data_IF_170406227785
#
_entry.id   IF_170406227785
#
_cell.length_a   1.000
_cell.length_b   1.000
_cell.length_c   1.000
_cell.angle_alpha   90.00
_cell.angle_beta   90.00
_cell.angle_gamma   90.00
#
_symmetry.space_group_name_H-M   'P 1'
#
loop_
_entity.id
_entity.type
_entity.pdbx_description
1 polymer ?
#
# COMPACT_ATOMS: atom_id res chain seq x y z
N UNK A 1 -52.05 39.87 3.53
CA UNK A 1 -52.00 41.13 4.15
C UNK A 1 -50.72 41.77 4.68
N UNK A 2 -50.47 42.99 3.89
CA UNK A 2 -49.42 43.99 4.60
C UNK A 2 -48.35 43.79 4.87
N UNK A 3 -47.13 44.13 3.93
CA UNK A 3 -46.53 45.11 3.50
C UNK A 3 -45.84 46.04 4.97
N UNK A 4 -44.74 45.76 4.90
CA UNK A 4 -44.33 47.31 5.34
C UNK A 4 -42.63 47.24 5.24
N UNK A 5 -42.32 48.32 3.97
CA UNK A 5 -40.81 49.12 3.81
C UNK A 5 -41.10 49.95 5.38
N UNK A 6 -39.20 49.87 4.77
CA UNK A 6 -38.67 51.26 5.93
C UNK A 6 -37.54 51.10 5.68
N UNK A 7 -37.37 52.42 4.81
CA UNK A 7 -35.96 52.89 4.25
C UNK A 7 -35.22 54.05 4.95
N UNK A 8 -34.41 54.56 4.53
CA UNK A 8 -33.74 55.73 4.94
C UNK A 8 -32.47 55.90 5.94
N UNK A 9 -31.49 56.47 5.89
CA UNK A 9 -31.14 57.67 5.11
C UNK A 9 -29.45 57.47 5.00
N UNK A 10 -28.95 57.95 4.26
CA UNK A 10 -27.22 58.59 3.81
C UNK A 10 -26.74 59.48 5.04
N UNK A 11 -25.63 59.55 5.36
CA UNK A 11 -25.30 60.77 5.72
C UNK A 11 -23.84 61.11 5.08
N UNK A 12 -23.39 62.09 4.21
CA UNK A 12 -22.47 62.25 3.35
C UNK A 12 -21.35 63.23 4.63
N UNK A 13 -20.17 62.90 4.75
CA UNK A 13 -19.60 63.79 5.35
C UNK A 13 -17.82 63.90 4.39
N UNK A 14 -18.43 65.09 4.12
CA UNK A 14 -16.84 66.02 3.59
C UNK A 14 -15.54 66.20 4.58
N UNK A 15 -14.75 66.13 4.77
CA UNK A 15 -13.84 66.61 5.10
C UNK A 15 -12.22 66.89 4.69
N UNK A 16 -11.72 68.08 4.93
CA UNK A 16 -11.39 69.46 4.17
C UNK A 16 -10.01 68.20 4.37
N UNK A 17 -8.81 68.24 3.38
CA UNK A 17 -7.44 68.04 3.40
C UNK A 17 -6.99 68.62 3.61
N UNK A 18 -5.66 69.10 4.51
CA UNK A 18 -4.63 69.80 4.99
C UNK A 18 -3.49 69.07 4.44
N UNK A 19 -3.05 69.48 3.48
CA UNK A 19 -1.50 69.00 2.89
C UNK A 19 -0.62 69.49 3.83
N UNK A 20 0.04 69.31 4.49
CA UNK A 20 1.17 69.57 5.26
C UNK A 20 2.56 68.64 4.15
N UNK A 21 3.54 69.64 3.47
CA UNK A 21 4.99 69.03 3.10
C UNK A 21 5.53 68.54 3.81
N UNK A 22 5.99 67.46 4.08
CA UNK A 22 7.64 67.08 4.95
C UNK A 22 8.76 66.65 4.02
N UNK A 23 9.87 67.17 4.12
CA UNK A 23 11.15 66.96 3.22
C UNK A 23 12.00 65.14 3.04
N UNK A 24 11.84 64.65 2.05
CA UNK A 24 12.39 63.85 1.68
C UNK A 24 13.78 63.37 2.31
N UNK A 25 13.95 62.67 3.18
CA UNK A 25 14.70 61.80 3.73
C UNK A 25 15.49 60.94 3.06
N UNK A 26 16.30 60.19 2.10
CA UNK A 26 16.65 59.13 1.66
C UNK A 26 16.45 57.87 2.71
N UNK A 27 15.12 56.75 2.26
CA UNK A 27 15.89 55.35 2.43
C UNK A 27 16.26 54.56 1.33
N UNK A 28 17.21 54.15 1.34
CA UNK A 28 18.17 52.82 0.80
C UNK A 28 16.73 51.97 0.87
N UNK A 29 17.04 51.49 -0.29
CA UNK A 29 16.08 50.03 -0.33
C UNK A 29 16.39 49.02 0.30
N UNK A 30 15.75 48.34 1.10
CA UNK A 30 15.98 47.26 2.15
C UNK A 30 16.38 46.35 1.36
N UNK A 31 17.60 45.10 1.84
CA UNK A 31 17.63 44.15 0.52
C UNK A 31 16.80 42.91 1.05
N UNK A 32 15.93 42.69 0.21
CA UNK A 32 14.21 41.26 0.63
C UNK A 32 15.82 40.08 0.35
N UNK A 33 15.89 39.40 2.10
CA UNK A 33 16.45 38.48 1.90
C UNK A 33 16.21 37.56 0.65
N UNK A 34 16.68 36.76 -0.28
CA UNK A 34 16.62 36.11 -0.91
C UNK A 34 16.60 34.40 -0.54
N UNK A 35 15.64 34.12 0.23
CA UNK A 35 15.42 32.79 0.26
C UNK A 35 15.73 31.82 -0.90
N UNK A 36 17.03 31.24 -1.28
CA UNK A 36 17.47 30.17 -2.02
C UNK A 36 17.32 28.89 -0.88
N UNK A 37 16.44 28.95 -0.73
CA UNK A 37 15.90 27.15 0.45
C UNK A 37 16.62 26.26 -1.08
N UNK A 38 17.59 26.13 -0.94
CA UNK A 38 17.93 24.83 -1.96
C UNK A 38 17.74 23.94 -1.14
N UNK A 39 16.77 23.03 -2.60
CA UNK A 39 16.30 22.06 -2.06
C UNK A 39 17.58 20.98 -2.44
N UNK A 40 18.51 20.49 -1.17
CA UNK A 40 19.47 19.42 -1.29
C UNK A 40 18.85 18.42 -2.18
N UNK A 41 19.00 17.98 -3.02
CA UNK A 41 19.00 16.63 -3.87
C UNK A 41 19.20 15.75 -3.08
N UNK A 42 18.82 15.25 -2.27
CA UNK A 42 19.40 14.10 -1.52
C UNK A 42 19.67 13.06 -2.12
N UNK A 43 21.16 12.87 -2.67
CA UNK A 43 21.73 11.76 -3.09
C UNK A 43 21.01 10.20 -2.89
N UNK A 44 20.77 9.91 -4.12
CA UNK A 44 20.46 8.55 -3.70
C UNK A 44 21.08 7.17 -3.25
N UNK A 45 20.64 7.14 -2.03
CA UNK A 45 21.55 5.88 -1.02
C UNK A 45 21.61 4.81 -1.42
N UNK A 46 20.62 4.18 -2.39
CA UNK A 46 20.59 2.80 -3.05
C UNK A 46 19.69 2.02 -1.78
N UNK A 47 18.73 2.46 -1.14
CA UNK A 47 18.23 2.10 -0.24
C UNK A 47 16.83 2.45 -0.79
N UNK A 48 15.90 0.92 -1.32
CA UNK A 48 14.60 1.10 -1.49
C UNK A 48 13.82 1.52 -0.21
N UNK A 49 12.58 2.15 -0.31
CA UNK A 49 11.63 2.25 0.70
C UNK A 49 10.22 2.25 0.50
N UNK A 50 9.72 1.14 1.04
CA UNK A 50 8.21 0.61 0.59
C UNK A 50 7.38 0.81 1.77
N UNK A 51 6.00 1.50 1.75
CA UNK A 51 5.22 1.88 2.63
C UNK A 51 3.78 0.92 2.39
N UNK A 52 3.86 0.18 3.10
CA UNK A 52 2.07 -0.67 2.95
C UNK A 52 1.70 0.20 4.13
N UNK A 53 -0.15 0.52 3.33
CA UNK A 53 -1.43 0.97 4.00
C UNK A 53 -2.24 -0.56 4.13
N UNK A 54 -2.15 -0.79 5.29
CA UNK A 54 -2.97 -2.31 4.58
C UNK A 54 -3.87 -2.75 6.39
N UNK A 55 -4.01 -4.04 6.46
CA UNK A 55 -4.23 -4.89 7.24
C UNK A 55 -3.94 -6.07 7.70
N UNK A 56 -4.22 -7.17 8.34
CA UNK A 56 -3.35 -8.36 8.77
C UNK A 56 -3.16 -9.18 7.47
N UNK A 57 -3.33 -8.93 5.73
CA UNK A 57 -3.30 -8.84 4.85
C UNK A 57 -1.69 -8.28 4.13
N UNK A 58 -1.77 -7.21 4.94
CA UNK A 58 0.19 -6.29 4.40
C UNK A 58 1.07 -6.97 5.24
N UNK A 59 0.30 -7.28 6.87
CA UNK A 59 0.98 -7.74 7.63
C UNK A 59 1.56 -9.70 7.24
N UNK A 60 0.94 -10.56 6.66
CA UNK A 60 1.29 -11.56 6.32
C UNK A 60 2.18 -11.54 4.82
N UNK A 61 1.71 -10.46 4.22
CA UNK A 61 2.80 -9.93 2.68
C UNK A 61 4.07 -9.47 2.60
N UNK A 62 4.33 -8.60 4.07
CA UNK A 62 5.41 -7.73 3.84
C UNK A 62 6.07 -7.31 5.47
N UNK A 63 5.94 -7.97 6.38
CA UNK A 63 6.63 -8.32 7.89
C UNK A 63 7.25 -9.21 7.76
N UNK A 64 7.52 -9.96 7.24
CA UNK A 64 8.08 -11.50 7.45
C UNK A 64 8.76 -11.95 5.59
N UNK A 65 10.19 -12.11 5.90
CA UNK A 65 10.61 -13.09 4.39
C UNK A 65 10.76 -11.88 3.37
N UNK A 66 10.28 -10.61 3.21
CA UNK A 66 10.23 -9.42 2.22
C UNK A 66 11.58 -9.17 2.84
N UNK A 67 12.30 -8.37 3.81
CA UNK A 67 13.52 -7.78 3.96
C UNK A 67 14.22 -8.90 3.78
N UNK A 68 14.31 -10.30 4.54
CA UNK A 68 15.46 -11.04 4.01
C UNK A 68 15.54 -11.31 2.69
N UNK A 69 14.63 -11.38 1.66
CA UNK A 69 14.41 -12.12 0.00
C UNK A 69 14.97 -10.69 -0.91
N UNK A 70 15.13 -9.24 -0.35
CA UNK A 70 16.05 -7.90 -0.43
C UNK A 70 17.37 -8.32 -0.40
N UNK A 71 17.74 -8.70 1.06
CA UNK A 71 18.97 -8.90 1.83
C UNK A 71 19.98 -9.80 0.93
N UNK A 72 18.99 -10.81 0.51
CA UNK A 72 19.60 -12.11 0.01
C UNK A 72 20.34 -11.60 -1.19
N UNK A 73 19.51 -10.79 -1.64
CA UNK A 73 20.18 -10.13 -3.47
C UNK A 73 20.84 -9.17 -3.14
N UNK A 74 21.01 -9.20 -2.13
CA UNK A 74 22.11 -7.38 -1.97
C UNK A 74 21.51 -6.07 -2.51
N UNK A 75 20.27 -5.96 -2.14
CA UNK A 75 19.63 -5.03 -1.76
C UNK A 75 19.27 -4.35 -0.46
N UNK A 76 19.82 -3.38 -0.20
CA UNK A 76 19.37 -2.30 1.11
C UNK A 76 17.57 -1.87 0.78
N UNK A 77 16.31 -2.08 1.84
CA UNK A 77 15.47 -2.14 1.92
C UNK A 77 14.79 -1.49 3.72
N UNK A 78 13.91 -0.45 3.28
CA UNK A 78 13.54 -0.34 4.23
C UNK A 78 11.78 -0.28 4.29
N UNK A 79 11.04 -0.70 5.17
CA UNK A 79 9.59 -1.67 5.04
C UNK A 79 8.60 -0.97 6.01
N UNK A 80 8.01 -0.04 6.30
CA UNK A 80 7.01 0.31 6.74
C UNK A 80 5.75 -0.60 6.55
N UNK A 81 4.88 -0.82 7.61
CA UNK A 81 3.20 -1.37 7.23
C UNK A 81 2.63 -0.18 8.35
N UNK A 82 1.45 0.39 8.19
CA UNK A 82 0.66 1.02 8.58
C UNK A 82 -0.42 0.21 8.59
N UNK A 83 -0.81 -0.88 9.82
CA UNK A 83 -1.48 -1.35 10.40
C UNK A 83 -2.66 -1.48 11.01
N UNK A 84 -3.37 -1.55 10.75
CA UNK A 84 -5.22 -1.82 11.64
C UNK A 84 -5.78 -3.26 11.28
N UNK A 85 -6.02 -4.01 12.17
CA UNK A 85 -6.84 -5.04 11.89
C UNK A 85 -8.09 -5.27 10.81
N UNK A 86 -8.43 -5.90 9.78
CA UNK A 86 -9.64 -5.29 8.83
C UNK A 86 -9.74 -4.71 8.39
N UNK A 87 -9.23 -3.67 8.33
CA UNK A 87 -9.04 -2.47 7.93
C UNK A 87 -9.64 -1.95 6.18
N UNK A 88 -10.46 -1.48 6.30
CA UNK A 88 -10.66 -0.86 4.46
C UNK A 88 -10.35 0.18 4.29
N UNK A 89 -10.24 0.53 2.90
CA UNK A 89 -10.36 1.86 2.38
C UNK A 89 -11.22 3.06 2.92
N UNK A 90 -12.12 2.66 3.16
CA UNK A 90 -12.79 3.65 3.51
C UNK A 90 -12.26 4.26 5.08
N UNK A 91 -12.03 3.25 6.27
CA UNK A 91 -11.46 3.16 7.11
C UNK A 91 -9.88 4.27 7.12
N UNK A 92 -9.33 3.36 6.58
CA UNK A 92 -7.88 4.62 6.24
C UNK A 92 -7.86 5.78 5.59
N UNK A 93 -9.03 6.35 4.32
CA UNK A 93 -9.46 7.47 4.30
C UNK A 93 -9.62 8.28 5.78
N UNK A 94 -10.88 7.96 6.50
CA UNK A 94 -11.69 8.42 7.38
C UNK A 94 -10.64 8.57 8.60
N UNK A 95 -9.45 8.14 8.82
CA UNK A 95 -8.37 8.14 9.50
C UNK A 95 -7.64 9.01 8.93
N UNK A 96 -7.14 9.23 7.71
CA UNK A 96 -6.43 10.28 7.38
C UNK A 96 -6.82 11.58 6.88
N UNK A 97 -8.20 11.74 6.96
CA UNK A 97 -8.76 13.13 6.76
C UNK A 97 -9.31 13.72 8.49
N UNK A 98 -9.35 12.61 9.52
CA UNK A 98 -10.00 12.73 10.75
C UNK A 98 -8.26 12.99 11.96
N UNK A 99 -7.41 12.68 11.14
CA UNK A 99 -5.59 12.97 11.76
C UNK A 99 -5.91 11.66 13.10
N UNK A 100 -6.32 10.76 13.05
CA UNK A 100 -6.59 9.48 13.89
C UNK A 100 -5.30 8.65 13.69
N UNK A 101 -4.63 8.40 15.35
CA UNK A 101 -3.65 7.93 15.79
C UNK A 101 -4.23 6.49 16.02
N UNK A 102 -4.68 5.71 14.82
CA UNK A 102 -5.34 4.39 15.50
C UNK A 102 -4.45 3.06 14.66
N UNK A 103 -3.30 3.46 14.05
CA UNK A 103 -2.32 2.28 13.25
C UNK A 103 -1.43 2.08 14.79
N UNK A 104 -1.06 0.45 13.98
CA UNK A 104 0.16 -0.03 14.27
C UNK A 104 1.25 0.05 13.27
N UNK A 105 2.30 1.28 13.63
CA UNK A 105 3.38 1.73 12.45
C UNK A 105 4.51 0.41 12.85
N UNK A 106 4.34 -0.36 12.00
CA UNK A 106 5.26 -1.33 11.93
C UNK A 106 6.60 -1.40 10.87
N UNK A 107 7.61 -0.90 11.31
CA UNK A 107 8.98 -0.60 10.53
C UNK A 107 9.85 -1.92 10.53
N UNK A 108 10.53 -1.85 9.44
CA UNK A 108 11.70 -2.44 9.25
C UNK A 108 12.77 -2.19 8.91
N UNK A 109 14.31 -2.16 9.53
CA UNK A 109 15.41 -1.40 9.28
C UNK A 109 16.12 -2.77 9.29
N UNK A 110 17.47 -2.73 8.69
CA UNK A 110 18.07 -3.98 8.66
C UNK A 110 17.91 -4.91 9.40
N UNK A 111 16.72 -5.37 9.10
CA UNK A 111 16.44 -6.60 9.84
C UNK A 111 15.65 -6.75 10.91
N UNK A 112 15.90 -5.88 11.74
CA UNK A 112 15.28 -5.07 13.12
C UNK A 112 13.66 -4.40 12.37
N UNK A 113 12.40 -5.09 13.65
CA UNK A 113 11.21 -4.54 13.70
C UNK A 113 11.10 -4.03 14.68
N UNK A 114 10.48 -2.88 14.65
CA UNK A 114 9.55 -2.15 15.86
C UNK A 114 8.23 -1.98 15.09
N UNK A 115 7.91 -1.39 16.60
CA UNK A 115 6.40 -1.20 16.35
C UNK A 115 6.02 0.11 17.30
N UNK A 116 5.01 0.82 16.39
CA UNK A 116 4.79 2.17 17.21
C UNK A 116 3.53 2.60 17.43
N UNK A 117 2.38 1.94 18.16
CA UNK A 117 1.49 2.26 18.56
C UNK A 117 1.09 3.57 18.68
N UNK A 118 -0.66 3.85 17.79
CA UNK A 118 -1.41 5.09 17.99
C UNK A 118 -0.19 5.89 17.23
N UNK A 119 -0.12 5.62 16.01
CA UNK A 119 0.28 6.13 14.92
C UNK A 119 -0.57 6.75 13.95
N UNK A 120 -0.78 8.11 13.79
CA UNK A 120 -1.12 9.09 12.68
C UNK A 120 -0.70 8.43 11.25
N UNK A 121 -1.20 8.36 10.20
CA UNK A 121 -0.97 7.90 8.78
C UNK A 121 0.01 8.94 8.08
N UNK A 122 -0.24 10.70 8.44
CA UNK A 122 0.66 11.21 8.25
C UNK A 122 2.05 11.38 8.85
N UNK A 123 2.07 10.68 10.20
CA UNK A 123 3.54 10.20 11.11
C UNK A 123 4.58 9.55 9.87
N UNK A 124 3.95 8.67 10.04
CA UNK A 124 4.47 7.40 8.92
C UNK A 124 5.00 8.15 7.69
N UNK A 125 4.21 8.48 7.15
CA UNK A 125 4.07 9.29 5.74
C UNK A 125 4.58 9.65 5.11
N UNK A 126 5.18 10.44 6.84
CA UNK A 126 6.72 11.78 6.44
C UNK A 126 7.60 11.03 7.32
N UNK A 127 8.05 9.95 7.71
CA UNK A 127 9.29 8.96 8.16
C UNK A 127 9.92 8.98 7.38
N UNK A 128 9.97 8.30 6.36
CA UNK A 128 10.74 8.47 5.09
C UNK A 128 10.46 9.08 3.44
N UNK A 129 11.41 9.24 3.08
CA UNK A 129 11.15 9.37 1.26
C UNK A 129 10.77 8.12 0.74
N UNK A 130 9.67 7.31 0.87
CA UNK A 130 9.41 6.89 0.29
C UNK A 130 9.49 6.28 -0.89
N UNK A 131 10.22 5.19 -1.33
CA UNK A 131 9.93 4.66 -3.24
C UNK A 131 8.42 4.25 -3.49
N UNK A 132 8.12 3.68 -2.56
CA UNK A 132 6.51 3.28 -2.92
C UNK A 132 6.05 2.92 -2.00
N UNK A 133 4.69 3.07 -2.42
CA UNK A 133 3.36 3.57 -1.21
C UNK A 133 2.38 2.76 -1.55
N UNK A 134 2.24 1.30 -1.09
CA UNK A 134 1.16 0.61 -1.54
C UNK A 134 -0.51 0.63 -0.89
N UNK A 135 -1.36 0.56 -1.31
CA UNK A 135 -2.63 0.34 -1.19
C UNK A 135 -3.26 -0.74 -1.28
N UNK A 136 -4.48 -1.77 -0.32
CA UNK A 136 -5.47 -2.85 -0.66
C UNK A 136 -6.46 -3.00 -0.13
N UNK A 137 -7.53 -3.50 -0.92
CA UNK A 137 -9.02 -3.29 0.50
C UNK A 137 -8.70 -4.89 1.31
N UNK A 138 -9.69 -4.26 2.25
CA UNK A 138 -9.74 -5.83 3.31
C UNK A 138 -10.50 -6.51 2.71
N UNK A 139 -9.66 -7.84 3.17
CA UNK A 139 -10.24 -8.97 2.46
C UNK A 139 -11.84 -9.14 2.16
N UNK A 140 -12.56 -9.61 2.53
CA UNK A 140 -13.90 -9.46 2.87
C UNK A 140 -14.66 -8.13 1.54
N UNK A 141 -13.83 -7.62 1.26
CA UNK A 141 -14.42 -6.68 0.45
C UNK A 141 -13.67 -6.32 -0.87
N UNK A 142 -12.24 -7.34 -0.88
CA UNK A 142 -11.41 -7.16 -1.87
C UNK A 142 -11.73 -7.61 -3.28
N UNK A 143 -12.95 -8.22 -3.48
CA UNK A 143 -13.84 -8.72 -4.91
C UNK A 143 -15.14 -7.67 -4.98
N UNK A 144 -15.59 -6.35 -3.93
CA UNK A 144 -17.17 -5.77 -4.13
C UNK A 144 -15.88 -4.31 -4.29
N UNK A 145 -15.53 -4.04 -5.78
CA UNK A 145 -15.38 -2.72 -6.48
C UNK A 145 -16.00 -1.04 -5.98
N UNK A 146 -17.19 -2.10 -5.90
CA UNK A 146 -17.81 -0.32 -5.16
C UNK A 146 -17.78 0.09 -3.89
N UNK A 147 -17.04 -0.95 -3.35
CA UNK A 147 -16.32 -0.78 -1.65
C UNK A 147 -15.53 0.22 -2.19
N UNK A 148 -14.62 0.49 -3.18
CA UNK A 148 -13.44 1.37 -3.35
C UNK A 148 -13.40 2.83 -3.45
N UNK A 149 -14.67 2.75 -4.14
CA UNK A 149 -15.37 4.26 -4.16
C UNK A 149 -16.41 5.10 -3.33
N UNK A 150 -15.69 6.75 -2.59
CA UNK A 150 -14.90 7.45 -2.90
C UNK A 150 -13.66 7.17 -2.40
N UNK A 151 -13.22 5.99 -1.34
CA UNK A 151 -12.23 6.30 -0.78
C UNK A 151 -10.81 6.13 -0.95
N UNK A 152 -10.52 4.97 -2.43
CA UNK A 152 -9.75 4.84 -3.14
C UNK A 152 -8.61 6.24 -3.83
N UNK A 153 -9.65 6.86 -4.47
CA UNK A 153 -8.99 7.88 -5.13
C UNK A 153 -9.19 8.88 -4.18
N UNK A 154 -9.72 9.37 -3.00
CA UNK A 154 -9.58 10.20 -2.12
C UNK A 154 -8.40 9.67 -1.34
N UNK A 155 -7.87 8.32 -0.71
CA UNK A 155 -6.62 8.63 0.20
C UNK A 155 -5.74 8.31 -1.06
N UNK A 156 -5.35 8.31 -2.34
CA UNK A 156 -4.70 8.66 -3.56
C UNK A 156 -4.25 10.02 -3.64
N UNK A 157 -5.19 10.95 -3.75
CA UNK A 157 -4.85 12.70 -3.34
C UNK A 157 -4.47 12.84 -1.83
N UNK A 158 -4.84 12.38 -1.01
CA UNK A 158 -3.97 12.56 0.43
C UNK A 158 -2.56 11.84 0.30
N UNK A 159 -2.22 11.06 -0.06
CA UNK A 159 -0.76 10.62 -0.44
C UNK A 159 0.02 11.24 -1.33
N UNK A 160 -0.69 11.53 -2.51
CA UNK A 160 0.25 12.76 -3.22
C UNK A 160 0.53 14.21 -2.66
N UNK A 161 -0.53 14.50 -2.09
CA UNK A 161 -0.62 16.06 -1.53
C UNK A 161 0.64 16.06 -0.46
N UNK A 162 0.47 14.73 0.18
CA UNK A 162 1.29 15.03 1.79
C UNK A 162 2.86 14.21 1.54
N UNK A 163 2.81 13.38 1.24
CA UNK A 163 4.27 12.64 0.44
C UNK A 163 5.14 13.42 0.52
N UNK A 164 6.55 13.75 1.15
CA UNK A 164 7.70 14.17 0.82
C UNK A 164 8.47 13.81 -0.23
N UNK A 165 8.34 12.98 -0.84
CA UNK A 165 8.78 12.48 -2.29
C UNK A 165 7.61 12.28 -3.14
N UNK A 166 7.60 13.16 -4.07
CA UNK A 166 6.64 13.10 -4.82
C UNK A 166 6.50 12.67 -6.23
N UNK A 167 7.10 11.83 -6.65
CA UNK A 167 7.50 10.85 -7.73
C UNK A 167 7.87 9.23 -7.15
N UNK A 168 6.84 9.12 -5.85
CA UNK A 168 6.76 7.61 -5.41
C UNK A 168 5.98 6.61 -5.93
N UNK A 169 6.47 5.75 -6.65
CA UNK A 169 5.75 5.00 -7.53
C UNK A 169 4.31 4.42 -6.51
N UNK A 170 3.04 4.72 -6.86
CA UNK A 170 2.24 3.76 -5.90
C UNK A 170 1.90 2.68 -6.87
N UNK A 171 1.76 1.54 -5.60
CA UNK A 171 1.37 0.21 -5.42
C UNK A 171 0.28 0.12 -5.37
N UNK A 172 -0.86 -0.88 -6.04
CA UNK A 172 -1.53 -2.12 -5.57
C UNK A 172 -1.62 -3.43 -5.22
N UNK A 173 -2.26 -3.66 -4.19
CA UNK A 173 -1.64 -4.97 -3.66
C UNK A 173 -2.88 -5.82 -3.50
N UNK A 174 -2.87 -6.52 -4.55
CA UNK A 174 -3.85 -7.95 -4.82
C UNK A 174 -4.10 -9.08 -4.09
N UNK A 175 -5.01 -8.46 -3.04
CA UNK A 175 -5.28 -9.79 -1.72
C UNK A 175 -5.37 -11.15 -2.75
N UNK A 176 -5.41 -11.92 -1.76
CA UNK A 176 -6.02 -13.10 -1.98
C UNK A 176 -6.92 -13.66 -1.77
N UNK A 177 -7.92 -14.76 -2.26
CA UNK A 177 -8.94 -15.70 -2.12
C UNK A 177 -9.39 -16.58 -0.90
N UNK A 178 -9.84 -16.23 0.23
CA UNK A 178 -10.19 -17.57 1.06
C UNK A 178 -9.90 -19.11 0.98
N UNK A 179 -9.73 -19.73 1.95
CA UNK A 179 -9.25 -20.77 1.55
C UNK A 179 -10.95 -21.82 1.41
N UNK A 180 -11.16 -22.77 0.22
CA UNK A 180 -12.09 -23.68 0.23
C UNK A 180 -13.05 -23.70 1.05
N UNK A 181 -12.65 -24.38 2.52
CA UNK A 181 -13.67 -24.35 3.45
C UNK A 181 -13.30 -23.53 4.56
N UNK A 182 -13.14 -21.94 4.09
CA UNK A 182 -13.13 -21.04 4.79
C UNK A 182 -14.55 -20.66 5.71
N UNK A 183 -14.89 -20.61 6.82
CA UNK A 183 -16.12 -20.35 8.02
C UNK A 183 -15.90 -18.44 7.75
N UNK A 184 -14.86 -17.69 7.05
CA UNK A 184 -15.43 -16.41 7.18
C UNK A 184 -16.40 -15.54 7.25
N UNK A 185 -17.32 -15.01 7.63
CA UNK A 185 -18.49 -14.28 7.30
C UNK A 185 -18.30 -13.47 6.16
N UNK A 186 -17.44 -13.19 5.34
CA UNK A 186 -17.69 -12.49 3.99
C UNK A 186 -17.82 -13.31 3.17
N UNK A 187 -17.24 -14.54 3.26
CA UNK A 187 -16.66 -15.49 2.36
C UNK A 187 -18.33 -16.00 1.28
N UNK A 188 -19.34 -15.42 2.37
CA UNK A 188 -20.62 -16.36 1.13
C UNK A 188 -21.54 -14.94 0.49
N UNK A 189 -20.66 -13.99 0.19
CA UNK A 189 -20.85 -12.77 -0.92
C UNK A 189 -20.27 -13.33 -1.92
N UNK A 190 -19.55 -13.90 -1.84
CA UNK A 190 -18.32 -15.19 -3.04
C UNK A 190 -19.35 -16.55 -3.50
N UNK A 191 -20.61 -16.59 -2.76
CA UNK A 191 -21.09 -17.94 -3.12
C UNK A 191 -20.17 -19.10 -2.07
N UNK A 192 -19.64 -18.42 -1.26
CA UNK A 192 -18.60 -19.55 -0.73
C UNK A 192 -17.70 -20.36 -1.70
N UNK A 193 -17.08 -19.66 -2.65
CA UNK A 193 -16.14 -20.22 -3.47
C UNK A 193 -15.49 -19.47 -3.79
N UNK A 194 -13.94 -20.22 -3.77
CA UNK A 194 -12.81 -19.70 -3.85
C UNK A 194 -12.74 -19.35 -5.26
N UNK A 195 -12.82 -19.96 -5.98
CA UNK A 195 -12.45 -19.46 -7.45
C UNK A 195 -13.13 -18.07 -8.25
N UNK A 196 -14.56 -18.24 -7.32
CA UNK A 196 -15.56 -16.75 -7.86
C UNK A 196 -15.35 -15.60 -6.55
N UNK A 197 -14.84 -16.23 -5.58
CA UNK A 197 -13.72 -14.39 -4.78
C UNK A 197 -12.59 -14.07 -5.85
N UNK A 198 -11.58 -15.09 -5.84
CA UNK A 198 -10.44 -15.00 -6.96
C UNK A 198 -10.74 -14.59 -8.20
N UNK A 199 -11.58 -14.82 -9.08
CA UNK A 199 -12.04 -13.47 -10.18
C UNK A 199 -12.72 -12.40 -9.71
N UNK A 200 -13.42 -12.58 -8.65
CA UNK A 200 -14.30 -10.83 -8.33
C UNK A 200 -12.83 -10.20 -7.77
N UNK A 201 -11.65 -10.67 -7.12
CA UNK A 201 -10.36 -9.72 -6.66
C UNK A 201 -9.50 -9.06 -7.96
N UNK A 202 -9.97 -10.17 -9.23
CA UNK A 202 -9.06 -9.96 -9.94
C UNK A 202 -9.90 -8.69 -11.07
N UNK A 203 -10.87 -9.01 -10.90
CA UNK A 203 -12.08 -7.76 -12.02
C UNK A 203 -12.21 -6.65 -11.02
N UNK A 204 -12.20 -6.64 -10.02
CA UNK A 204 -12.35 -5.23 -9.42
C UNK A 204 -10.63 -4.80 -9.15
N UNK A 205 -9.50 -5.46 -9.10
CA UNK A 205 -7.92 -4.69 -9.68
C UNK A 205 -8.07 -4.50 -10.84
N UNK A 206 -8.67 -4.99 -11.72
CA UNK A 206 -8.56 -4.63 -12.73
C UNK A 206 -9.23 -2.59 -13.12
N UNK A 207 -10.29 -2.65 -12.81
CA UNK A 207 -11.09 -2.05 -12.43
C UNK A 207 -10.28 -0.56 -11.65
N UNK A 208 -9.74 -1.22 -10.48
CA UNK A 208 -8.77 0.01 -9.67
C UNK A 208 -8.07 0.54 -10.36
N UNK A 209 -6.92 -0.20 -11.09
CA UNK A 209 -5.63 0.23 -11.84
C UNK A 209 -6.72 0.74 -13.27
N UNK A 210 -7.26 0.82 -14.04
CA UNK A 210 -8.34 1.40 -14.70
C UNK A 210 -8.19 2.78 -14.87
N UNK A 211 -9.54 2.84 -13.40
CA UNK A 211 -9.68 4.18 -13.10
C UNK A 211 -8.81 4.90 -11.76
N UNK A 212 -7.60 4.69 -11.52
CA UNK A 212 -6.67 5.10 -10.99
C UNK A 212 -4.55 4.62 -11.41
N UNK A 213 -4.28 5.48 -11.74
CA UNK A 213 -2.72 5.70 -12.10
C UNK A 213 -2.30 5.01 -10.74
N UNK A 214 -2.51 3.97 -10.71
CA UNK A 214 -0.80 2.27 -10.22
C UNK A 214 0.24 2.42 -11.36
N UNK A 215 1.45 2.26 -10.72
CA UNK A 215 2.78 2.42 -11.21
C UNK A 215 3.07 0.84 -11.27
N UNK A 216 2.61 0.40 -9.96
CA UNK A 216 3.43 -1.17 -10.04
C UNK A 216 1.65 -2.42 -9.15
N UNK A 217 1.61 -3.40 -9.77
CA UNK A 217 0.42 -4.25 -9.41
C UNK A 217 1.23 -5.68 -8.72
N UNK A 218 1.42 -5.89 -7.30
CA UNK A 218 1.60 -6.78 -6.77
C UNK A 218 0.63 -8.00 -6.79
N UNK A 219 0.73 -8.89 -7.25
CA UNK A 219 -0.60 -10.27 -7.26
C UNK A 219 -0.18 -10.95 -6.75
N UNK A 220 -0.83 -10.91 -5.62
CA UNK A 220 -0.08 -11.90 -4.54
C UNK A 220 -1.53 -12.76 -4.23
N UNK A 221 -2.70 -12.16 -4.54
CA UNK A 221 -3.64 -13.23 -4.87
C UNK A 221 -3.39 -14.41 -6.06
N UNK A 222 -2.85 -13.87 -6.85
CA UNK A 222 -2.88 -15.12 -8.26
C UNK A 222 -1.91 -15.74 -8.07
N UNK A 223 -0.83 -15.27 -7.32
CA UNK A 223 0.45 -15.76 -6.70
C UNK A 223 0.08 -17.04 -5.64
N UNK A 224 -0.85 -16.88 -4.95
CA UNK A 224 -1.26 -17.73 -3.65
C UNK A 224 -2.14 -18.74 -4.72
N UNK A 225 -3.23 -18.23 -6.10
CA UNK A 225 -3.44 -19.02 -6.63
C UNK A 225 -3.03 -20.60 -7.73
N UNK A 226 -1.56 -19.50 -7.81
CA UNK A 226 -0.79 -20.13 -8.87
C UNK A 226 -0.15 -21.46 -7.83
N UNK A 227 -0.05 -21.10 -6.73
CA UNK A 227 0.64 -21.95 -5.64
C UNK A 227 -0.47 -23.34 -5.26
N UNK A 228 -1.31 -23.17 -5.05
CA UNK A 228 -2.74 -23.91 -4.91
C UNK A 228 -2.98 -25.07 -6.02
N UNK A 229 -2.37 -24.76 -7.12
CA UNK A 229 -2.24 -25.71 -8.42
C UNK A 229 -1.20 -26.74 -8.32
N UNK A 230 -0.46 -26.68 -6.76
CA UNK A 230 0.54 -27.62 -6.74
C UNK A 230 0.83 -28.59 -6.05
N UNK A 231 1.14 -29.60 -5.22
CA UNK A 231 1.06 -30.54 -4.43
C UNK A 231 0.71 -29.85 -2.98
N UNK A 232 0.72 -28.61 -2.41
CA UNK A 232 0.61 -28.06 -1.36
C UNK A 232 -0.94 -27.98 -1.57
N UNK A 233 -1.76 -28.17 -2.69
CA UNK A 233 -2.96 -28.01 -3.00
C UNK A 233 -4.06 -26.46 -2.00
N UNK A 234 -4.76 -26.73 -1.62
CA UNK A 234 -5.97 -25.49 -0.50
C UNK A 234 -5.48 -25.27 0.75
N UNK A 235 -3.96 -25.39 1.10
CA UNK A 235 -3.19 -25.30 2.46
C UNK A 235 -2.71 -24.20 2.37
N UNK A 236 -2.51 -23.08 1.82
CA UNK A 236 -2.01 -21.82 1.76
C UNK A 236 -2.50 -20.78 2.63
N UNK A 237 -3.45 -21.35 3.27
CA UNK A 237 -3.98 -20.58 4.47
C UNK A 237 -4.03 -21.17 5.58
N UNK A 238 -3.70 -20.86 6.91
CA UNK A 238 -4.05 -21.14 8.60
C UNK A 238 -5.15 -21.12 9.15
N UNK A 239 -6.28 -20.50 8.98
CA UNK A 239 -7.46 -20.13 9.48
C UNK A 239 -8.75 -19.75 8.34
N UNK A 240 -8.47 -20.28 7.29
CA UNK A 240 -9.29 -20.11 6.02
C UNK A 240 -8.91 -18.43 5.35
N UNK A 241 -8.54 -17.96 5.32
CA UNK A 241 -7.86 -16.37 5.25
C UNK A 241 -6.87 -15.63 5.30
N UNK A 242 -6.09 -15.96 6.77
CA UNK A 242 -4.64 -15.80 6.73
C UNK A 242 -3.44 -16.48 6.13
N UNK A 243 -2.57 -16.42 5.80
CA UNK A 243 -1.78 -17.20 4.84
C UNK A 243 -0.78 -18.06 6.06
N UNK A 244 -1.00 -19.07 5.70
CA UNK A 244 0.08 -20.12 6.24
C UNK A 244 1.52 -19.36 7.16
N UNK A 245 2.08 -19.59 7.95
CA UNK A 245 3.02 -18.48 8.44
C UNK A 245 4.42 -18.65 8.13
N UNK A 246 4.48 -20.12 7.15
CA UNK A 246 5.77 -20.71 6.49
C UNK A 246 5.84 -20.20 4.99
N UNK A 247 5.30 -20.95 4.22
CA UNK A 247 5.46 -20.80 2.93
C UNK A 247 4.30 -20.18 2.15
N UNK A 248 3.20 -20.21 2.97
CA UNK A 248 2.10 -19.00 3.11
C UNK A 248 2.41 -17.52 2.56
N UNK A 249 3.26 -17.03 3.60
CA UNK A 249 3.70 -15.70 4.01
C UNK A 249 5.01 -15.40 2.56
N UNK A 250 5.66 -16.27 2.68
CA UNK A 250 7.08 -16.53 1.70
C UNK A 250 6.96 -16.33 0.54
N UNK A 251 5.56 -17.27 -0.05
CA UNK A 251 4.82 -16.95 -1.65
C UNK A 251 4.48 -15.36 -2.27
N UNK A 252 4.17 -15.17 -0.36
CA UNK A 252 3.25 -13.35 -0.74
C UNK A 252 4.63 -12.20 -1.08
N UNK A 253 5.43 -12.52 0.14
CA UNK A 253 6.71 -12.12 0.18
C UNK A 253 7.92 -11.73 -1.15
N UNK A 254 7.61 -13.55 -1.73
CA UNK A 254 8.64 -13.62 -3.42
C UNK A 254 7.68 -12.63 -4.17
N UNK A 255 6.16 -12.55 -4.28
CA UNK A 255 5.66 -12.27 -5.17
C UNK A 255 6.39 -10.85 -5.11
N UNK A 256 6.06 -9.50 -3.96
CA UNK A 256 6.57 -8.60 -3.25
C UNK A 256 7.94 -8.15 -4.13
N UNK A 257 8.75 -9.24 -3.52
CA UNK A 257 10.04 -8.97 -3.98
C UNK A 257 10.25 -8.69 -5.49
N UNK A 258 9.78 -9.61 -6.49
CA UNK A 258 9.80 -9.47 -7.56
C UNK A 258 9.25 -8.06 -8.41
N UNK A 259 7.64 -8.13 -7.99
CA UNK A 259 7.05 -7.18 -8.23
C UNK A 259 7.87 -5.24 -8.15
N UNK A 260 8.35 -5.44 -6.92
CA UNK A 260 9.47 -3.90 -6.65
C UNK A 260 10.64 -3.96 -7.46
N UNK A 261 11.34 -5.09 -7.00
CA UNK A 261 12.64 -5.12 -7.55
C UNK A 261 12.99 -5.41 -8.88
N UNK A 262 12.03 -5.84 -9.66
CA UNK A 262 11.96 -6.15 -10.63
C UNK A 262 12.97 -7.25 -11.11
N UNK A 263 13.59 -7.78 -10.41
CA UNK A 263 14.63 -8.97 -10.41
C UNK A 263 13.75 -10.38 -10.02
N UNK A 264 13.87 -11.42 -11.27
CA UNK A 264 13.37 -12.75 -10.89
C UNK A 264 13.58 -13.07 -9.66
N UNK A 265 12.55 -13.70 -8.94
CA UNK A 265 12.49 -14.27 -7.46
C UNK A 265 13.39 -15.66 -7.75
N UNK A 266 12.47 -17.00 -8.76
CA UNK A 266 13.20 -17.55 -8.88
C UNK A 266 15.14 -17.72 -8.82
N UNK A 267 15.52 -18.55 -8.22
CA UNK A 267 16.86 -18.74 -7.90
C UNK A 267 17.43 -17.74 -6.49
N UNK A 268 16.31 -17.14 -5.70
CA UNK A 268 16.28 -16.32 -4.74
C UNK A 268 17.21 -17.25 -3.06
N UNK A 269 18.88 -16.93 -2.80
CA UNK A 269 18.77 -17.93 -2.34
C UNK A 269 17.92 -18.35 -0.92
N UNK A 270 17.00 -17.10 -0.17
CA UNK A 270 16.68 -16.77 1.00
C UNK A 270 15.29 -17.94 0.68
N UNK A 271 15.09 -18.51 1.81
CA UNK A 271 14.13 -19.31 2.45
C UNK A 271 14.12 -19.53 3.47
N UNK A 272 12.98 -19.34 4.70
CA UNK A 272 12.56 -19.31 5.30
C UNK A 272 13.30 -20.74 5.99
N UNK A 273 13.99 -21.41 7.29
CA UNK A 273 14.18 -22.61 7.49
C UNK A 273 13.41 -23.76 7.86
N UNK A 274 12.13 -23.37 8.10
CA UNK A 274 10.92 -23.98 7.80
C UNK A 274 10.46 -24.62 6.91
N UNK A 275 10.91 -23.71 5.66
CA UNK A 275 10.62 -24.17 4.22
C UNK A 275 11.50 -25.14 3.23
N UNK A 276 11.01 -26.29 2.98
CA UNK A 276 11.85 -27.46 2.41
C UNK A 276 12.12 -26.58 0.83
N UNK A 277 12.82 -27.10 0.30
CA UNK A 277 13.56 -27.09 -0.66
C UNK A 277 12.10 -27.21 -1.65
N UNK A 278 11.10 -27.77 -2.07
CA UNK A 278 9.70 -28.06 -2.88
C UNK A 278 8.63 -27.26 -2.32
N UNK A 279 8.73 -26.91 -1.28
CA UNK A 279 8.09 -25.52 -1.23
C UNK A 279 8.41 -24.19 -1.57
N UNK A 280 9.54 -23.88 -1.43
CA UNK A 280 10.49 -22.58 -1.76
C UNK A 280 10.45 -22.66 -3.59
N UNK A 281 10.73 -24.09 -4.00
CA UNK A 281 10.73 -23.51 -5.27
C UNK A 281 9.10 -23.62 -6.00
N UNK A 282 8.10 -23.96 -5.38
CA UNK A 282 6.83 -24.08 -5.59
C UNK A 282 6.09 -22.16 -5.24
N UNK A 283 7.09 -21.70 -4.18
CA UNK A 283 6.40 -20.36 -3.79
C UNK A 283 7.37 -19.39 -4.85
N UNK A 284 8.40 -19.59 -5.05
CA UNK A 284 9.24 -18.59 -6.12
C UNK A 284 8.26 -18.79 -7.77
N UNK A 285 8.15 -19.91 -8.11
CA UNK A 285 7.56 -20.05 -9.00
C UNK A 285 6.18 -19.29 -9.25
N UNK A 286 5.56 -19.52 -8.66
CA UNK A 286 4.26 -19.57 -8.40
C UNK A 286 4.12 -17.79 -8.59
N UNK A 287 5.10 -17.45 -7.37
CA UNK A 287 5.42 -15.43 -7.46
C UNK A 287 5.59 -15.22 -9.10
N UNK A 288 6.88 -15.54 -9.66
CA UNK A 288 7.09 -15.31 -10.62
C UNK A 288 5.82 -14.99 -11.55
N UNK A 289 5.50 -16.53 -12.22
CA UNK A 289 4.34 -16.44 -12.74
C UNK A 289 3.46 -15.68 -12.81
N UNK A 290 2.60 -15.80 -11.68
CA UNK A 290 1.66 -14.11 -10.89
C UNK A 290 2.34 -13.01 -11.48
N UNK A 291 3.29 -12.54 -11.38
CA UNK A 291 3.84 -11.51 -12.06
C UNK A 291 3.44 -11.21 -13.44
N UNK A 292 4.12 -12.33 -13.80
CA UNK A 292 4.09 -12.35 -15.92
C UNK A 292 2.53 -12.22 -15.95
N UNK A 293 1.60 -12.99 -14.96
CA UNK A 293 0.64 -13.12 -16.28
C UNK A 293 -0.60 -12.74 -14.43
N UNK A 294 -0.91 -11.46 -14.23
CA UNK A 294 -1.29 -11.23 -12.88
C UNK A 294 -2.66 -11.51 -12.75
N UNK A 295 -3.15 -11.57 -13.64
CA UNK A 295 -5.14 -11.90 -14.03
C UNK A 295 -5.33 -12.94 -14.01
N UNK A 296 -4.25 -14.39 -14.15
CA UNK A 296 -4.84 -15.75 -14.71
C UNK A 296 -4.03 -16.78 -13.57
N UNK A 297 -4.75 -17.62 -13.42
CA UNK A 297 -3.95 -18.93 -12.94
C UNK A 297 -2.92 -19.32 -13.67
N UNK A 298 -1.79 -19.78 -13.02
CA UNK A 298 -0.91 -20.53 -14.31
C UNK A 298 -0.53 -22.28 -13.07
N UNK A 299 -1.00 -22.90 -13.89
CA UNK A 299 -1.09 -24.37 -13.24
C UNK A 299 0.32 -24.76 -12.94
N UNK A 300 0.72 -25.02 -11.66
CA UNK A 300 2.28 -25.70 -11.50
C UNK A 300 2.09 -27.10 -11.99
N UNK A 301 2.82 -27.11 -13.28
CA UNK A 301 2.80 -28.68 -13.89
C UNK A 301 4.04 -29.29 -13.44
N UNK A 302 4.94 -28.58 -12.85
CA UNK A 302 6.02 -28.83 -12.45
C UNK A 302 6.32 -29.43 -10.72
N UNK A 303 4.97 -29.34 -10.29
CA UNK A 303 5.27 -29.19 -9.03
C UNK A 303 3.77 -30.18 -8.58
N UNK A 304 3.33 -30.94 -9.16
CA UNK A 304 2.47 -31.62 -8.92
C UNK A 304 2.25 -33.08 -7.75
N UNK A 305 3.53 -33.31 -8.17
CA UNK A 305 4.25 -34.29 -6.63
C UNK A 305 4.95 -33.79 -6.10
N UNK A 306 4.93 -33.83 -4.20
CA UNK A 306 6.19 -33.65 -3.18
C UNK A 306 7.36 -34.02 -3.88
N UNK A 307 8.57 -33.44 -3.61
CA UNK A 307 9.83 -34.31 -3.48
C UNK A 307 9.61 -35.04 -2.79
N UNK A 308 10.49 -36.48 -3.13
CA UNK A 308 10.84 -37.38 -2.09
C UNK A 308 11.83 -37.05 -1.05
N UNK A 309 11.55 -37.50 0.12
CA UNK A 309 12.24 -36.94 1.21
C UNK A 309 13.56 -37.50 1.26
N UNK A 310 14.60 -36.56 1.28
CA UNK A 310 15.84 -37.01 1.20
C UNK A 310 16.11 -38.01 2.61
#
# INVERSE_FOLDING_TARGET
MKSLYGKICGLLFAGLFAVTSYPATGCSPAQTPSETQGTAEKKDDGVIRILAIGNSFSQDAVEQYLYELFDAAGIKVVIGNMYIPGCPLERHYNNSVSDKAEYAYRKIVDGEKTNTPKTKLIDALLDEPWDYISLQQASGKSGEYDTYNPYLKSLISYLRRYAPKKDFKLVWHQTWAYASDSDHGEFPKYGSDQMQMYEAIVAATKNALKDNKFDVLVPSGTAIQNARTSYIGDKMNRDGYHLEVNYGRYTAACTWFEAISGKKVVGNSYAPATVDDGKKAVAQNAAHEAVRHPYKVTIMKDFQTAPSAK
#
